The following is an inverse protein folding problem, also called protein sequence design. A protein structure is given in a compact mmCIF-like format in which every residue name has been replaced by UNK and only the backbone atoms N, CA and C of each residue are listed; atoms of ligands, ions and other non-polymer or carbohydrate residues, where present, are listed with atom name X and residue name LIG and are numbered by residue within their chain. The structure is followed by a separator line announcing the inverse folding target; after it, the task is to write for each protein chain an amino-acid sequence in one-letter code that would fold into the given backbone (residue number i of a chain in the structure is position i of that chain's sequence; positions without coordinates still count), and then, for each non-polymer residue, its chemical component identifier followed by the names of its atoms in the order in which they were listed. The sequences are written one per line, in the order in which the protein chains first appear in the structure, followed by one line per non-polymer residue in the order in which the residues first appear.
data_IF_870162616469
#
_entry.id   IF_870162616469
#
_cell.length_a   1.000
_cell.length_b   1.000
_cell.length_c   1.000
_cell.angle_alpha   90.00
_cell.angle_beta   90.00
_cell.angle_gamma   90.00
#
_symmetry.space_group_name_H-M   'P 1'
#
loop_
_entity.id
_entity.type
_entity.pdbx_description
1 polymer ?
#
# COMPACT_ATOMS: atom_id res chain seq x y z
N UNK A 1 -2.31 13.36 40.81
CA UNK A 1 -3.59 13.28 40.11
C UNK A 1 -4.37 15.00 39.74
N UNK A 2 -3.48 15.49 38.74
CA UNK A 2 -3.41 16.73 38.60
C UNK A 2 -4.14 17.58 37.08
N UNK A 3 -3.78 16.33 36.13
CA UNK A 3 -3.98 16.75 34.39
C UNK A 3 -5.15 16.22 33.72
N UNK A 4 -6.10 15.54 34.60
CA UNK A 4 -7.68 15.36 33.85
C UNK A 4 -8.43 16.48 34.17
N UNK A 5 -8.50 17.28 35.08
CA UNK A 5 -9.55 18.47 35.26
C UNK A 5 -8.80 19.38 34.76
N UNK A 6 -7.25 19.61 34.19
CA UNK A 6 -7.15 20.82 33.38
C UNK A 6 -7.62 21.06 31.96
N UNK A 7 -7.84 19.86 31.26
CA UNK A 7 -8.50 19.86 29.59
C UNK A 7 -9.70 19.93 29.55
N UNK A 8 -11.16 20.47 30.50
CA UNK A 8 -11.95 20.55 30.48
C UNK A 8 -12.26 22.00 30.97
N UNK A 9 -11.10 22.84 31.36
CA UNK A 9 -11.55 24.18 32.28
C UNK A 9 -10.73 24.81 31.10
N UNK A 10 -9.72 24.43 30.29
CA UNK A 10 -9.17 24.76 29.46
C UNK A 10 -9.93 25.08 27.95
N UNK A 11 -10.96 24.33 27.97
CA UNK A 11 -11.68 23.93 27.00
C UNK A 11 -13.07 25.52 26.73
N UNK A 12 -13.22 25.30 28.10
CA UNK A 12 -14.14 25.95 28.69
C UNK A 12 -14.02 28.06 28.69
N UNK A 13 -12.84 27.82 28.64
CA UNK A 13 -12.27 29.26 28.61
C UNK A 13 -12.06 30.26 27.35
N UNK A 14 -11.76 29.25 26.50
CA UNK A 14 -11.42 29.61 25.37
C UNK A 14 -12.61 29.83 24.60
N UNK A 15 -13.45 28.85 24.49
CA UNK A 15 -15.46 28.99 24.20
C UNK A 15 -15.51 30.39 24.76
N UNK A 16 -15.06 30.49 25.61
CA UNK A 16 -15.67 32.06 26.30
C UNK A 16 -15.28 33.47 26.03
N UNK A 17 -13.89 33.06 24.86
CA UNK A 17 -13.05 34.01 24.29
C UNK A 17 -12.44 34.21 22.75
N UNK A 18 -13.54 32.99 22.70
CA UNK A 18 -13.48 32.75 21.06
C UNK A 18 -14.62 33.94 19.97
N UNK A 19 -13.89 34.35 18.81
CA UNK A 19 -14.44 34.75 17.66
C UNK A 19 -15.61 33.68 17.63
N UNK A 20 -16.54 34.20 16.32
CA UNK A 20 -17.51 33.52 15.79
C UNK A 20 -17.11 32.24 14.70
N UNK A 21 -15.52 32.63 13.94
CA UNK A 21 -14.80 31.88 13.75
C UNK A 21 -14.22 30.75 14.34
N UNK A 22 -14.19 30.78 15.62
CA UNK A 22 -12.89 29.60 16.19
C UNK A 22 -14.33 28.50 16.84
N UNK A 23 -15.15 29.15 17.42
CA UNK A 23 -16.53 28.32 17.56
C UNK A 23 -17.14 27.33 16.24
N UNK A 24 -16.91 27.95 14.90
CA UNK A 24 -17.19 27.19 13.78
C UNK A 24 -16.29 26.25 13.87
N UNK A 25 -15.05 26.74 14.15
CA UNK A 25 -13.99 25.70 13.83
C UNK A 25 -14.16 24.63 14.80
N UNK A 26 -14.21 25.06 15.76
CA UNK A 26 -14.12 23.61 17.22
C UNK A 26 -15.40 22.81 16.70
N UNK A 27 -16.24 23.07 16.39
CA UNK A 27 -17.92 22.39 16.10
C UNK A 27 -17.40 21.69 14.69
N UNK A 28 -16.92 22.20 13.83
CA UNK A 28 -16.18 21.37 12.61
C UNK A 28 -15.17 19.81 13.13
N UNK A 29 -14.23 20.58 13.92
CA UNK A 29 -13.19 19.45 14.59
C UNK A 29 -13.95 18.52 15.26
N UNK A 30 -14.77 18.57 15.83
CA UNK A 30 -15.27 17.78 17.07
C UNK A 30 -16.13 16.87 16.05
N UNK A 31 -16.77 17.60 15.14
CA UNK A 31 -17.70 16.63 14.08
C UNK A 31 -16.67 15.59 13.59
N UNK A 32 -16.00 16.17 12.81
CA UNK A 32 -14.44 15.18 11.99
C UNK A 32 -14.24 14.07 13.56
N UNK A 33 -14.03 14.81 14.41
CA UNK A 33 -13.27 13.89 15.06
C UNK A 33 -13.97 12.62 15.84
N UNK A 34 -15.22 12.73 16.19
CA UNK A 34 -16.42 11.44 16.29
C UNK A 34 -16.53 11.01 15.00
N UNK A 35 -16.86 11.48 14.36
CA UNK A 35 -16.77 10.80 12.75
C UNK A 35 -15.49 9.72 12.21
N UNK A 36 -14.51 10.28 12.52
CA UNK A 36 -13.08 9.46 12.56
C UNK A 36 -12.91 8.36 13.51
N UNK A 37 -13.56 9.03 14.69
CA UNK A 37 -13.67 7.43 15.67
C UNK A 37 -14.74 6.52 15.59
N UNK A 38 -15.73 6.71 15.02
CA UNK A 38 -16.97 5.64 14.68
C UNK A 38 -16.84 5.13 13.42
N UNK A 39 -15.73 6.07 12.21
CA UNK A 39 -15.26 4.75 10.81
C UNK A 39 -14.61 4.05 11.98
N UNK A 40 -13.01 4.40 12.24
CA UNK A 40 -12.58 3.32 13.00
C UNK A 40 -12.82 2.54 13.83
N UNK A 41 -14.01 2.57 14.53
CA UNK A 41 -14.49 1.73 15.23
C UNK A 41 -15.74 0.92 14.66
N UNK A 42 -15.76 1.04 13.80
CA UNK A 42 -16.86 0.38 12.52
C UNK A 42 -16.24 -0.57 11.81
N UNK A 43 -15.11 -0.01 10.49
CA UNK A 43 -14.04 -0.67 10.03
C UNK A 43 -13.06 -1.69 10.62
N UNK A 44 -13.29 -2.83 10.32
CA UNK A 44 -11.69 -3.52 10.99
C UNK A 44 -10.33 -3.36 10.69
N UNK A 45 -9.64 -2.74 11.50
CA UNK A 45 -8.16 -2.87 11.01
C UNK A 45 -7.78 -3.19 9.76
N UNK A 46 -6.81 -2.94 8.79
CA UNK A 46 -6.66 -3.90 8.12
C UNK A 46 -5.60 -4.97 7.80
N UNK A 47 -4.72 -4.63 9.07
CA UNK A 47 -3.92 -5.73 9.48
C UNK A 47 -4.17 -5.58 11.15
N UNK A 48 -5.23 -6.49 12.06
CA UNK A 48 -5.34 -6.96 13.26
C UNK A 48 -5.19 -8.19 13.57
N UNK A 49 -4.49 -8.98 12.37
CA UNK A 49 -3.70 -9.95 12.82
C UNK A 49 -2.44 -10.42 13.79
N UNK A 50 -1.63 -9.85 14.25
CA UNK A 50 -0.42 -9.67 14.98
C UNK A 50 -1.13 -9.69 15.95
N UNK A 51 0.05 -10.04 17.27
CA UNK A 51 -0.13 -10.37 18.47
C UNK A 51 1.39 -10.45 18.95
N UNK A 52 2.03 -9.97 19.25
CA UNK A 52 3.08 -9.93 19.59
C UNK A 52 3.81 -10.69 20.86
N UNK A 53 2.35 -10.89 21.96
CA UNK A 53 2.39 -11.09 23.17
C UNK A 53 1.61 -12.82 23.38
N UNK A 54 1.23 -12.88 21.88
CA UNK A 54 0.38 -14.33 21.33
C UNK A 54 1.88 -15.02 22.04
N UNK A 55 1.58 -16.17 23.05
CA UNK A 55 2.77 -17.72 23.50
C UNK A 55 2.10 -19.12 22.23
N UNK A 56 2.87 -19.26 21.59
CA UNK A 56 2.81 -20.86 21.10
C UNK A 56 2.07 -20.69 19.71
N UNK A 57 2.13 -19.21 18.72
CA UNK A 57 0.96 -19.22 17.46
C UNK A 57 1.92 -18.16 17.04
N UNK A 58 2.81 -18.84 15.53
CA UNK A 58 3.81 -18.39 14.78
C UNK A 58 3.56 -17.50 13.85
N UNK A 59 1.96 -17.60 13.83
CA UNK A 59 1.42 -16.23 12.04
C UNK A 59 1.23 -15.20 13.47
N UNK A 60 0.41 -15.16 14.11
CA UNK A 60 0.21 -13.86 15.24
C UNK A 60 1.53 -13.58 15.45
N UNK A 61 2.84 -13.90 15.71
CA UNK A 61 4.01 -13.13 16.33
C UNK A 61 4.88 -13.05 15.03
N UNK A 62 4.12 -13.37 13.79
CA UNK A 62 4.53 -12.31 12.60
C UNK A 62 6.07 -13.82 12.21
N UNK A 63 6.01 -14.89 12.80
CA UNK A 63 7.08 -15.36 12.60
C UNK A 63 7.09 -16.27 10.99
N UNK A 64 5.82 -16.94 10.70
CA UNK A 64 5.05 -17.18 9.35
C UNK A 64 3.98 -15.87 9.02
N UNK A 65 4.30 -16.25 7.63
CA UNK A 65 2.92 -15.54 7.01
C UNK A 65 1.68 -15.38 7.54
N UNK A 66 1.06 -14.65 7.53
CA UNK A 66 -0.40 -14.57 8.03
C UNK A 66 -1.70 -15.66 6.27
N UNK A 67 -2.38 -16.44 6.48
CA UNK A 67 -2.78 -16.96 5.08
C UNK A 67 -3.60 -15.90 4.38
N UNK A 68 -4.12 -15.00 5.12
CA UNK A 68 -4.81 -13.77 4.13
C UNK A 68 -3.37 -12.75 3.52
N UNK A 69 -2.52 -12.86 4.18
CA UNK A 69 -1.10 -12.26 3.87
C UNK A 69 -1.11 -12.64 1.77
N UNK A 70 -0.96 -13.55 2.15
CA UNK A 70 -0.81 -14.46 0.85
C UNK A 70 -1.99 -14.26 0.00
N UNK A 71 -3.53 -14.66 0.48
CA UNK A 71 -4.30 -13.87 -0.51
C UNK A 71 -4.71 -12.62 -0.98
N UNK A 72 -4.15 -11.29 -0.46
CA UNK A 72 -3.66 -9.68 -0.79
C UNK A 72 -2.72 -10.14 -1.66
N UNK A 73 -1.59 -10.75 -1.59
CA UNK A 73 -0.83 -9.99 -1.99
C UNK A 73 -0.49 -10.99 -3.88
N UNK A 74 -1.05 -12.08 -3.70
CA UNK A 74 -1.42 -13.24 -4.66
C UNK A 74 -2.08 -12.30 -6.01
N UNK A 75 -1.48 -12.66 -7.26
CA UNK A 75 -1.96 -12.52 -8.16
C UNK A 75 -3.66 -12.55 -8.44
N UNK A 76 -4.50 -11.88 -8.30
CA UNK A 76 -5.71 -12.11 -9.01
C UNK A 76 -5.95 -13.17 -9.79
N UNK A 77 -6.72 -14.23 -9.91
CA UNK A 77 -7.47 -15.32 -10.44
C UNK A 77 -8.16 -14.49 -12.17
N UNK A 78 -7.81 -14.79 -13.17
CA UNK A 78 -8.44 -14.39 -14.67
C UNK A 78 -9.85 -13.77 -14.20
N UNK A 79 -10.62 -14.92 -13.72
CA UNK A 79 -12.13 -14.66 -13.84
C UNK A 79 -12.89 -13.17 -12.47
N UNK A 80 -11.70 -12.97 -12.04
CA UNK A 80 -11.80 -11.58 -10.89
C UNK A 80 -11.55 -10.66 -11.88
N UNK A 81 -10.15 -10.91 -12.68
CA UNK A 81 -9.88 -9.84 -13.60
C UNK A 81 -10.53 -9.59 -14.70
N UNK A 82 -11.91 -9.74 -14.84
CA UNK A 82 -12.96 -9.61 -15.41
C UNK A 82 -13.78 -8.50 -15.05
N UNK A 83 -13.77 -8.29 -13.87
CA UNK A 83 -14.60 -7.18 -13.05
C UNK A 83 -13.47 -5.87 -12.90
N UNK A 84 -12.46 -6.21 -12.73
CA UNK A 84 -11.41 -5.48 -11.70
C UNK A 84 -10.05 -5.39 -12.20
N UNK A 85 -9.00 -4.53 -11.78
CA UNK A 85 -7.38 -4.61 -12.17
C UNK A 85 -6.63 -5.28 -11.45
N UNK A 86 -5.86 -5.85 -11.60
CA UNK A 86 -4.77 -6.22 -10.95
C UNK A 86 -3.43 -5.50 -10.52
N UNK A 87 -2.73 -5.14 -9.53
CA UNK A 87 -1.56 -3.98 -9.70
C UNK A 87 -0.69 -4.25 -8.91
N UNK A 88 0.66 -4.46 -9.39
CA UNK A 88 2.22 -4.09 -8.15
C UNK A 88 2.46 -3.27 -8.64
N UNK A 89 2.80 -2.11 -7.26
CA UNK A 89 4.18 -0.91 -7.96
C UNK A 89 4.65 -0.71 -6.87
N UNK A 90 6.01 -0.79 -7.05
CA UNK A 90 7.63 -0.41 -6.57
C UNK A 90 7.88 0.85 -6.70
N UNK A 91 8.69 1.11 -5.72
CA UNK A 91 9.54 2.87 -5.60
C UNK A 91 9.97 2.46 -4.75
N UNK A 92 11.60 2.84 -5.68
CA UNK A 92 12.84 2.84 -4.91
C UNK A 92 14.06 3.90 -5.03
N UNK A 93 14.12 4.28 -3.96
CA UNK A 93 15.66 5.15 -4.54
C UNK A 93 16.96 4.79 -3.57
N UNK A 94 17.80 5.47 -4.04
CA UNK A 94 19.44 5.01 -3.23
C UNK A 94 19.95 6.47 -2.47
N UNK A 95 20.92 6.25 -1.54
CA UNK A 95 21.70 6.90 -1.30
C UNK A 95 22.07 8.21 -1.98
N UNK A 96 21.77 8.03 -3.64
CA UNK A 96 22.50 8.85 -4.53
C UNK A 96 21.23 9.90 -5.40
N UNK A 97 20.04 9.66 -4.97
CA UNK A 97 19.02 9.99 -5.52
C UNK A 97 18.76 8.97 -6.83
N UNK A 98 19.20 8.13 -6.96
CA UNK A 98 19.02 7.36 -7.99
C UNK A 98 17.30 6.72 -7.85
N UNK A 99 16.70 7.18 -8.55
CA UNK A 99 15.21 6.02 -8.33
C UNK A 99 14.64 5.17 -9.47
N UNK A 100 13.67 3.84 -9.36
CA UNK A 100 13.53 2.85 -10.12
C UNK A 100 11.82 3.36 -9.92
N UNK A 101 11.19 3.18 -10.52
CA UNK A 101 9.65 2.65 -10.40
C UNK A 101 9.57 2.08 -11.00
N UNK A 102 8.73 0.82 -10.51
CA UNK A 102 8.20 0.16 -11.71
C UNK A 102 6.97 -0.84 -11.00
N UNK A 103 5.89 -1.03 -12.29
CA UNK A 103 4.88 -1.60 -12.19
C UNK A 103 4.69 -2.75 -12.72
N UNK A 104 3.43 -3.70 -12.61
CA UNK A 104 2.64 -4.27 -13.41
C UNK A 104 1.63 -4.36 -12.93
N UNK A 105 0.47 -3.83 -14.25
CA UNK A 105 -0.76 -3.65 -14.48
C UNK A 105 -1.75 -5.33 -15.08
N UNK A 106 -2.48 -5.72 -14.50
CA UNK A 106 -3.25 -7.03 -15.41
C UNK A 106 -5.01 -6.65 -15.38
N UNK A 107 -4.97 -6.42 -16.78
CA UNK A 107 -6.43 -6.21 -16.77
C UNK A 107 -7.41 -7.57 -17.01
N UNK A 108 -8.19 -7.33 -18.12
CA UNK A 108 -9.38 -8.46 -18.28
C UNK A 108 -8.83 -9.13 -20.17
N UNK A 109 -8.72 -10.68 -19.81
CA UNK A 109 -8.15 -11.08 -21.70
C UNK A 109 -6.68 -11.20 -21.81
N UNK A 110 -6.41 -11.20 -20.72
CA UNK A 110 -4.51 -11.68 -20.21
C UNK A 110 -3.68 -10.36 -20.25
N UNK A 111 -4.53 -9.49 -20.99
CA UNK A 111 -4.01 -7.71 -20.94
C UNK A 111 -3.14 -7.46 -19.53
N UNK A 112 -1.71 -7.31 -19.96
CA UNK A 112 -1.32 -6.29 -19.16
C UNK A 112 -0.03 -5.37 -19.45
N UNK A 113 0.08 -4.51 -18.29
CA UNK A 113 0.82 -3.23 -18.37
C UNK A 113 2.06 -3.61 -17.66
N UNK A 114 2.97 -3.29 -18.35
CA UNK A 114 4.53 -3.27 -17.61
C UNK A 114 4.93 -1.54 -17.82
N UNK A 115 5.79 -1.01 -16.46
CA UNK A 115 6.26 -0.05 -16.65
C UNK A 115 7.72 -0.49 -15.80
N UNK A 116 8.34 0.33 -16.15
CA UNK A 116 10.23 0.55 -15.49
C UNK A 116 10.37 1.95 -16.12
N UNK A 117 10.90 2.63 -15.37
CA UNK A 117 11.02 4.02 -15.07
C UNK A 117 12.77 3.94 -13.80
N UNK A 118 14.02 4.10 -14.85
CA UNK A 118 14.89 4.64 -14.12
C UNK A 118 15.58 5.97 -14.37
N UNK A 119 16.29 6.68 -12.81
CA UNK A 119 16.42 7.92 -13.27
C UNK A 119 18.04 7.49 -12.51
N UNK A 120 18.77 8.44 -13.38
CA UNK A 120 20.18 7.93 -12.83
C UNK A 120 20.60 9.56 -11.96
N UNK A 121 21.67 9.27 -11.32
CA UNK A 121 22.60 10.92 -10.52
C UNK A 121 22.82 11.79 -11.97
N UNK A 122 23.38 11.14 -12.69
CA UNK A 122 23.79 11.83 -13.99
C UNK A 122 22.90 12.81 -14.94
N UNK A 123 21.37 12.41 -14.65
CA UNK A 123 20.26 13.18 -14.85
C UNK A 123 19.77 11.96 -16.38
N UNK A 124 20.51 11.07 -16.40
CA UNK A 124 19.95 10.32 -17.41
C UNK A 124 18.69 9.02 -17.21
N UNK A 125 17.54 9.28 -17.81
CA UNK A 125 16.57 8.41 -17.67
C UNK A 125 16.72 7.34 -18.65
N UNK A 126 15.93 5.79 -18.12
CA UNK A 126 15.74 4.79 -18.78
C UNK A 126 14.47 4.50 -18.93
N UNK A 127 13.96 4.34 -19.86
CA UNK A 127 12.44 3.59 -19.64
C UNK A 127 11.98 2.63 -20.56
N UNK A 128 10.77 1.63 -19.85
CA UNK A 128 10.16 0.59 -20.68
C UNK A 128 9.89 1.23 -22.08
N UNK A 129 9.91 1.17 -23.75
CA UNK A 129 9.48 1.44 -24.91
C UNK A 129 7.74 0.99 -24.97
N UNK A 130 7.96 -0.45 -24.61
CA UNK A 130 6.82 -0.95 -25.04
C UNK A 130 6.28 -1.33 -23.77
N UNK A 131 5.16 -0.68 -23.13
CA UNK A 131 4.73 -0.94 -21.99
C UNK A 131 3.68 -1.76 -21.94
N UNK A 132 2.77 -2.01 -22.99
CA UNK A 132 1.39 -3.16 -23.34
C UNK A 132 1.98 -4.55 -23.89
N UNK A 133 1.38 -5.27 -23.11
CA UNK A 133 1.94 -6.92 -23.81
C UNK A 133 0.89 -7.81 -22.81
N UNK A 134 0.87 -8.73 -23.30
CA UNK A 134 0.40 -10.17 -22.47
C UNK A 134 0.75 -10.42 -21.53
N UNK A 135 0.15 -11.40 -20.21
CA UNK A 135 0.52 -11.94 -19.04
C UNK A 135 0.89 -13.41 -19.32
N UNK A 136 2.31 -13.61 -19.26
CA UNK A 136 2.67 -14.85 -19.67
C UNK A 136 2.44 -15.93 -19.35
N UNK A 137 1.77 -17.21 -19.44
CA UNK A 137 1.17 -17.92 -18.73
C UNK A 137 2.34 -18.69 -18.05
N UNK A 138 2.32 -18.41 -16.81
CA UNK A 138 3.59 -18.67 -15.70
C UNK A 138 3.07 -19.87 -14.78
N UNK A 139 3.43 -21.20 -14.18
CA UNK A 139 3.08 -22.11 -13.57
C UNK A 139 3.08 -21.41 -12.18
N UNK A 140 3.47 -20.61 -11.95
CA UNK A 140 3.44 -20.39 -10.80
C UNK A 140 2.42 -19.01 -10.42
N UNK A 141 1.34 -19.29 -9.71
CA UNK A 141 0.28 -17.98 -8.97
C UNK A 141 0.64 -16.64 -8.44
N UNK A 142 2.37 -16.79 -8.23
CA UNK A 142 2.82 -15.61 -7.10
C UNK A 142 3.29 -14.50 -8.13
N UNK A 143 3.58 -14.82 -9.63
CA UNK A 143 4.01 -13.94 -10.62
C UNK A 143 3.52 -13.16 -11.55
N UNK A 144 3.49 -11.70 -11.31
CA UNK A 144 3.09 -10.64 -12.37
C UNK A 144 4.17 -10.77 -13.11
N UNK A 145 3.95 -10.75 -14.22
CA UNK A 145 4.85 -10.78 -15.92
C UNK A 145 3.98 -10.20 -17.50
N UNK A 146 5.38 -9.32 -17.77
CA UNK A 146 5.02 -8.35 -19.17
C UNK A 146 6.04 -8.01 -19.55
N UNK A 147 6.18 -7.98 -20.67
CA UNK A 147 7.53 -7.55 -21.84
C UNK A 147 8.81 -7.63 -21.13
N UNK A 148 9.05 -9.34 -20.47
CA UNK A 148 9.94 -9.16 -20.17
C UNK A 148 10.32 -8.65 -18.80
N UNK A 149 9.26 -8.19 -17.92
CA UNK A 149 9.86 -7.79 -16.69
C UNK A 149 8.39 -8.85 -15.81
N UNK A 150 9.38 -9.14 -14.77
CA UNK A 150 8.87 -10.18 -13.76
C UNK A 150 8.73 -9.84 -12.16
N UNK A 151 7.39 -9.77 -11.82
CA UNK A 151 7.17 -9.54 -10.18
C UNK A 151 6.86 -10.04 -9.61
N UNK A 152 7.42 -10.91 -8.39
CA UNK A 152 7.09 -12.39 -7.89
C UNK A 152 7.36 -11.88 -6.05
N UNK A 153 6.31 -12.45 -4.92
CA UNK A 153 6.70 -12.31 -3.55
C UNK A 153 7.34 -13.66 -3.81
N UNK A 154 8.40 -13.31 -2.74
CA UNK A 154 9.46 -14.73 -2.05
C UNK A 154 8.68 -14.54 -0.55
N UNK A 155 7.99 -13.56 0.06
CA UNK A 155 7.53 -13.86 1.17
C UNK A 155 6.07 -12.52 0.97
N UNK A 156 4.54 -13.31 1.54
CA UNK A 156 3.76 -12.09 1.36
C UNK A 156 4.45 -10.85 2.26
N UNK A 157 3.97 -9.72 2.14
CA UNK A 157 4.34 -8.15 2.42
C UNK A 157 5.39 -8.27 3.42
N UNK A 158 6.59 -8.68 2.79
CA UNK A 158 7.89 -8.55 3.15
C UNK A 158 8.89 -9.27 2.25
N UNK A 159 8.76 -10.05 1.30
CA UNK A 159 10.17 -9.71 0.43
C UNK A 159 9.48 -10.33 -1.21
N UNK A 160 10.01 -9.23 -2.13
CA UNK A 160 9.66 -9.19 -3.13
C UNK A 160 11.10 -9.31 -4.34
N UNK A 161 11.13 -10.19 -5.31
CA UNK A 161 11.84 -10.16 -6.32
C UNK A 161 11.50 -9.48 -7.49
N UNK A 162 12.18 -8.38 -8.15
CA UNK A 162 11.91 -7.87 -9.58
C UNK A 162 13.18 -8.80 -10.32
N UNK A 163 12.40 -9.39 -11.75
CA UNK A 163 13.50 -9.51 -12.68
C UNK A 163 13.12 -8.67 -14.12
N UNK A 164 14.27 -8.20 -14.85
CA UNK A 164 14.00 -7.68 -16.07
C UNK A 164 14.68 -8.30 -17.09
N UNK A 165 14.31 -8.90 -18.05
CA UNK A 165 15.45 -8.85 -19.06
C UNK A 165 14.65 -8.68 -20.79
N UNK A 166 15.38 -7.75 -20.72
CA UNK A 166 15.09 -6.57 -22.04
C UNK A 166 16.02 -5.30 -22.10
N UNK A 167 16.15 -4.66 -22.83
CA UNK A 167 16.73 -3.27 -23.02
C UNK A 167 15.92 -2.40 -22.29
N UNK A 168 16.37 -0.99 -21.36
CA UNK A 168 15.75 0.19 -21.55
C UNK A 168 16.39 1.43 -22.15
N UNK A 169 15.32 2.32 -22.64
CA UNK A 169 15.86 3.48 -23.11
C UNK A 169 15.94 4.90 -22.71
#
# INVERSE_FOLDING_TARGET
MGAIIATPVTIIVTLLSAKPSDIVYWIKWIASYIYIELYKRSHKKRFDWYDMGAKHDPHKTNFLPHPEEIVLESPLSDAQLVNTADEVFFYGVNSKSEYLVTRIARGPNEEAEAWVYLKLNNGKVYQLEETSGFQQSCCDKRVFTCGGLQIHYLSPMRRWRIFFNGVLR
#
